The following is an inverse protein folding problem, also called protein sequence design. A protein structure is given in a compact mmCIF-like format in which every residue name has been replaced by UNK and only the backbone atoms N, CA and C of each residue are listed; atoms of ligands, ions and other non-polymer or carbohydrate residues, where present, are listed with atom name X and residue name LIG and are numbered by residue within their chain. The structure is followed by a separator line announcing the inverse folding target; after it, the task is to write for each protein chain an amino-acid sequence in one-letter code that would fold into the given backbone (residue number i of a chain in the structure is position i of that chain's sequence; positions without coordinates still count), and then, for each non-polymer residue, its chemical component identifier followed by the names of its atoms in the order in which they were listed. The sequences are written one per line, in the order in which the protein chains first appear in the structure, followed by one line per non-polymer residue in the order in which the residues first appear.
data_IF_687036902066
#
_entry.id   IF_687036902066
#
_cell.length_a   1.000
_cell.length_b   1.000
_cell.length_c   1.000
_cell.angle_alpha   90.00
_cell.angle_beta   90.00
_cell.angle_gamma   90.00
#
_symmetry.space_group_name_H-M   'P 1'
#
loop_
_entity.id
_entity.type
_entity.pdbx_description
1 polymer ?
#
# COMPACT_ATOMS: atom_id res chain seq x y z
N UNK A 1 -47.37 -4.08 -8.51
CA UNK A 1 -46.70 -4.48 -7.49
C UNK A 1 -45.05 -3.81 -7.59
N UNK A 2 -44.58 -3.25 -6.61
CA UNK A 2 -43.32 -2.56 -6.55
C UNK A 2 -42.32 -3.80 -6.05
N UNK A 3 -41.58 -4.40 -6.48
CA UNK A 3 -40.42 -5.85 -5.96
C UNK A 3 -39.51 -4.62 -5.52
N UNK A 4 -39.59 -5.03 -3.78
CA UNK A 4 -38.44 -4.37 -3.14
C UNK A 4 -37.36 -5.60 -3.36
N UNK A 5 -36.54 -4.52 -4.22
CA UNK A 5 -34.95 -4.81 -4.42
C UNK A 5 -34.37 -5.00 -3.37
N UNK A 6 -34.14 -5.84 -1.74
CA UNK A 6 -33.17 -5.72 -0.62
C UNK A 6 -31.83 -5.06 -1.01
N UNK A 7 -31.11 -4.12 -0.42
CA UNK A 7 -29.91 -3.76 -1.00
C UNK A 7 -28.98 -4.65 -0.69
N UNK A 8 -27.63 -4.88 -1.79
CA UNK A 8 -26.86 -5.75 -1.29
C UNK A 8 -26.29 -5.96 0.54
N UNK A 9 -26.55 -6.76 1.00
CA UNK A 9 -25.90 -6.84 2.44
C UNK A 9 -24.66 -6.94 2.41
N UNK A 10 -23.92 -6.09 2.77
CA UNK A 10 -22.15 -5.57 2.97
C UNK A 10 -22.27 -6.94 4.08
N UNK A 11 -21.38 -8.20 3.66
CA UNK A 11 -21.14 -9.12 4.66
C UNK A 11 -19.73 -8.19 4.89
N UNK A 12 -19.42 -7.37 6.17
CA UNK A 12 -19.02 -7.09 6.90
C UNK A 12 -18.23 -7.89 7.64
N UNK A 13 -16.98 -9.03 7.56
CA UNK A 13 -16.40 -9.78 8.20
C UNK A 13 -15.63 -8.55 8.92
N UNK A 14 -15.70 -8.67 9.89
CA UNK A 14 -15.09 -8.17 11.48
C UNK A 14 -13.84 -8.37 11.08
N UNK A 15 -12.46 -7.12 10.74
CA UNK A 15 -11.05 -7.50 10.83
C UNK A 15 -10.56 -8.08 11.79
N UNK A 16 -9.96 -8.48 11.99
CA UNK A 16 -9.31 -9.29 13.23
C UNK A 16 -8.22 -7.98 13.81
N UNK A 17 -8.99 -7.44 15.20
CA UNK A 17 -8.22 -6.71 16.13
C UNK A 17 -7.00 -6.95 16.53
N UNK A 18 -6.06 -5.74 16.10
CA UNK A 18 -4.89 -5.88 16.55
C UNK A 18 -4.41 -5.55 18.01
N UNK A 19 -3.69 -6.01 18.84
CA UNK A 19 -3.10 -5.23 19.90
C UNK A 19 -1.72 -4.97 19.61
N UNK A 20 -1.39 -3.45 19.61
CA UNK A 20 -0.54 -2.93 19.21
C UNK A 20 0.71 -2.54 20.30
N UNK A 21 1.95 -2.78 20.16
CA UNK A 21 2.68 -3.06 20.67
C UNK A 21 4.05 -1.97 20.35
N UNK A 22 4.66 -1.07 20.78
CA UNK A 22 5.89 -0.33 20.70
C UNK A 22 7.04 -0.34 21.61
N UNK A 23 8.57 0.07 21.28
CA UNK A 23 9.01 0.19 23.01
C UNK A 23 8.94 1.79 23.45
N UNK A 24 8.63 2.04 24.87
CA UNK A 24 8.31 3.00 25.52
C UNK A 24 9.47 4.81 24.63
N UNK A 25 10.08 4.01 24.32
CA UNK A 25 11.11 4.86 23.47
C UNK A 25 10.65 6.00 22.79
N UNK A 26 9.89 4.95 21.80
CA UNK A 26 8.95 5.77 20.67
C UNK A 26 7.40 6.34 21.18
N UNK A 27 6.51 6.29 22.13
CA UNK A 27 5.84 6.92 23.00
C UNK A 27 4.90 8.30 21.88
N UNK A 28 6.14 9.44 21.86
CA UNK A 28 5.77 10.77 21.46
C UNK A 28 6.16 10.47 19.56
N UNK A 29 6.53 8.98 19.33
CA UNK A 29 5.98 9.41 17.73
C UNK A 29 4.88 9.21 17.06
N UNK A 30 4.86 10.38 16.17
CA UNK A 30 3.96 11.01 15.45
C UNK A 30 3.68 9.87 14.38
N UNK A 31 2.42 9.54 14.26
CA UNK A 31 1.97 8.20 13.80
C UNK A 31 1.02 9.11 12.50
N UNK A 32 0.65 10.31 12.55
CA UNK A 32 0.06 10.84 11.73
C UNK A 32 1.13 11.03 10.55
N UNK A 33 2.09 11.51 10.30
CA UNK A 33 2.97 11.92 9.65
C UNK A 33 3.67 10.63 8.79
N UNK A 34 3.25 9.04 9.22
CA UNK A 34 3.46 8.00 8.44
C UNK A 34 3.58 8.05 7.38
N UNK A 35 4.47 7.86 6.16
CA UNK A 35 4.09 7.64 4.52
C UNK A 35 4.27 6.18 4.18
N UNK A 36 4.99 5.42 5.49
CA UNK A 36 5.26 4.35 4.45
C UNK A 36 5.43 2.69 5.52
N UNK A 37 4.47 1.77 5.58
CA UNK A 37 4.46 0.96 6.35
C UNK A 37 4.77 -0.53 5.98
N UNK A 38 5.74 -1.08 6.37
CA UNK A 38 6.89 -2.34 6.12
C UNK A 38 6.88 -3.30 7.03
N UNK A 39 5.46 -4.38 6.88
CA UNK A 39 5.41 -5.42 7.49
C UNK A 39 6.42 -6.68 6.93
N UNK A 40 6.68 -7.11 8.04
CA UNK A 40 7.51 -8.67 8.10
C UNK A 40 6.01 -9.44 8.06
N UNK A 41 5.70 -10.90 7.62
CA UNK A 41 5.23 -11.81 7.65
C UNK A 41 6.55 -13.31 7.63
N UNK A 42 6.01 -13.72 8.57
CA UNK A 42 6.75 -15.20 8.34
C UNK A 42 6.01 -16.11 7.66
N UNK A 43 6.03 -17.18 6.75
CA UNK A 43 5.15 -18.16 6.01
C UNK A 43 3.94 -18.61 6.61
N UNK A 44 4.63 -19.10 8.66
CA UNK A 44 3.04 -19.46 9.42
C UNK A 44 2.71 -18.03 9.03
N UNK A 45 2.83 -16.94 9.28
CA UNK A 45 1.68 -15.74 9.49
C UNK A 45 0.85 -15.54 8.61
N UNK A 46 1.43 -16.01 7.08
CA UNK A 46 0.86 -16.05 6.02
C UNK A 46 -0.32 -16.97 5.75
N UNK A 47 0.19 -18.42 6.28
CA UNK A 47 -0.88 -19.44 6.25
C UNK A 47 -1.59 -19.27 7.34
N UNK A 48 -1.35 -18.48 8.64
CA UNK A 48 -2.74 -18.53 9.30
C UNK A 48 -3.45 -17.71 8.87
N UNK A 49 -3.46 -16.47 8.38
CA UNK A 49 -4.55 -15.29 7.78
C UNK A 49 -4.92 -15.89 6.87
N UNK A 50 -4.07 -16.96 5.99
CA UNK A 50 -5.31 -17.47 4.57
C UNK A 50 -6.13 -18.64 5.08
N UNK A 51 -5.81 -19.55 6.43
CA UNK A 51 -6.66 -19.88 7.32
C UNK A 51 -7.43 -19.82 7.84
N UNK A 52 -7.53 -18.92 8.48
CA UNK A 52 -8.68 -17.89 8.98
C UNK A 52 -9.75 -17.57 8.35
N UNK A 53 -9.62 -17.27 7.36
CA UNK A 53 -10.27 -16.62 6.13
C UNK A 53 -10.88 -17.84 5.49
N UNK A 54 -11.45 -18.62 6.01
CA UNK A 54 -12.44 -20.49 5.01
C UNK A 54 -13.43 -19.86 3.58
N UNK A 55 -13.51 -18.78 3.76
CA UNK A 55 -14.72 -18.26 2.20
C UNK A 55 -13.50 -18.16 1.10
N UNK A 56 -12.27 -18.12 0.96
CA UNK A 56 -10.96 -18.09 0.01
C UNK A 56 -10.94 -19.68 -0.40
N UNK A 57 -11.82 -20.03 -0.94
CA UNK A 57 -11.87 -21.47 -1.74
C UNK A 57 -10.48 -21.41 -3.07
N UNK A 58 -9.26 -22.01 -2.30
CA UNK A 58 -8.44 -22.63 -2.63
C UNK A 58 -7.89 -22.59 -4.48
N UNK A 59 -8.42 -21.38 -4.59
CA UNK A 59 -7.50 -21.33 -6.30
C UNK A 59 -7.26 -19.99 -7.26
N UNK A 60 -7.52 -18.45 -6.01
CA UNK A 60 -7.25 -17.41 -6.19
C UNK A 60 -6.28 -17.22 -5.60
N UNK A 61 -5.50 -16.83 -6.47
CA UNK A 61 -3.69 -16.19 -6.74
C UNK A 61 -3.49 -16.10 -4.96
N UNK A 62 -1.56 -16.40 -4.95
CA UNK A 62 -1.05 -16.49 -3.58
C UNK A 62 -1.03 -15.13 -2.82
N UNK A 63 -1.50 -13.77 -2.94
CA UNK A 63 -1.56 -12.54 -3.23
C UNK A 63 -3.05 -12.06 -2.20
N UNK A 64 -4.11 -12.87 -1.70
CA UNK A 64 -5.32 -12.48 -0.98
C UNK A 64 -5.08 -11.86 -0.11
N UNK A 65 -4.30 -12.69 0.88
CA UNK A 65 -3.57 -12.20 2.42
C UNK A 65 -2.58 -10.81 2.12
N UNK A 66 -2.11 -10.40 0.97
CA UNK A 66 -1.42 -8.97 1.03
C UNK A 66 -2.96 -7.77 1.22
N UNK A 67 -4.27 -8.00 0.52
CA UNK A 67 -5.47 -7.59 1.10
C UNK A 67 -5.60 -7.53 2.21
N UNK A 68 -6.09 -8.16 2.64
CA UNK A 68 -5.89 -8.55 4.30
C UNK A 68 -5.42 -8.11 5.03
N UNK A 69 -4.16 -7.85 4.85
CA UNK A 69 -3.07 -7.54 5.76
C UNK A 69 -3.14 -5.69 5.61
N UNK A 70 -3.36 -5.34 4.35
CA UNK A 70 -3.48 -3.79 4.08
C UNK A 70 -4.27 -3.61 4.56
N UNK A 71 -5.76 -4.16 4.64
CA UNK A 71 -6.93 -3.26 5.70
C UNK A 71 -6.84 -3.54 6.94
N UNK A 72 -6.51 -4.59 7.08
CA UNK A 72 -6.19 -5.21 9.11
C UNK A 72 -5.06 -3.65 9.42
N UNK A 73 -3.86 -3.43 8.70
CA UNK A 73 -3.16 -2.43 9.07
C UNK A 73 -3.65 -0.76 9.04
N UNK A 74 -4.43 -0.55 7.65
CA UNK A 74 -5.13 0.57 7.85
C UNK A 74 -5.87 0.97 8.91
N UNK A 75 -6.89 -0.25 8.87
CA UNK A 75 -7.40 -0.09 10.36
C UNK A 75 -7.04 0.47 11.46
N UNK A 76 -6.38 -0.02 12.23
CA UNK A 76 -5.23 -0.16 13.31
C UNK A 76 -3.87 0.91 13.21
N UNK A 77 -3.98 1.06 12.20
CA UNK A 77 -3.01 2.41 12.13
C UNK A 77 -3.73 3.85 11.79
N UNK A 78 -4.68 3.86 11.57
CA UNK A 78 -5.61 4.97 10.72
C UNK A 78 -7.03 5.08 10.82
N UNK A 79 -7.50 4.00 11.51
CA UNK A 79 -9.28 3.55 11.50
C UNK A 79 -9.91 3.76 10.29
N UNK A 80 -9.27 3.91 9.14
CA UNK A 80 -9.66 3.45 7.61
C UNK A 80 -9.08 2.45 6.95
N UNK A 81 -10.41 1.68 6.29
CA UNK A 81 -9.73 0.60 5.38
C UNK A 81 -8.95 0.57 4.35
N UNK A 82 -9.27 1.58 3.55
CA UNK A 82 -8.75 2.29 2.05
C UNK A 82 -7.69 2.86 2.70
N UNK A 83 -6.75 2.72 3.51
CA UNK A 83 -5.43 4.20 3.93
C UNK A 83 -4.41 3.75 3.85
N UNK A 84 -4.26 2.70 3.29
CA UNK A 84 -2.54 1.78 2.53
C UNK A 84 -2.71 1.80 1.29
N UNK A 85 -1.96 1.90 0.16
CA UNK A 85 -1.74 0.89 -0.70
C UNK A 85 -0.69 -0.01 -1.25
N UNK A 86 -0.72 -0.82 -1.45
CA UNK A 86 1.22 -2.00 -1.86
C UNK A 86 1.67 -1.12 -2.94
N UNK A 87 2.71 -0.71 -2.21
CA UNK A 87 3.75 -0.67 -3.02
C UNK A 87 4.64 -1.81 -3.48
N UNK A 88 4.97 -2.72 -2.84
CA UNK A 88 5.52 -4.01 -3.38
C UNK A 88 5.81 -4.81 -2.30
N UNK A 89 6.32 -6.09 -2.67
CA UNK A 89 7.06 -6.95 -1.34
C UNK A 89 8.58 -7.21 -2.02
N UNK A 90 9.28 -7.91 -1.02
CA UNK A 90 10.19 -8.70 -1.21
C UNK A 90 10.56 -10.38 -0.38
N UNK A 91 10.73 -11.45 -0.51
CA UNK A 91 11.31 -12.27 -0.02
C UNK A 91 12.82 -12.26 0.09
N UNK A 92 13.10 -12.40 1.55
CA UNK A 92 14.33 -13.26 2.21
C UNK A 92 14.59 -14.32 2.93
N UNK A 93 14.76 -15.61 2.50
CA UNK A 93 14.78 -16.66 3.65
C UNK A 93 12.99 -17.03 3.44
N UNK A 94 12.63 -17.66 4.85
CA UNK A 94 11.06 -17.46 5.25
C UNK A 94 10.57 -16.57 5.95
N UNK A 95 10.83 -15.36 5.16
CA UNK A 95 9.97 -14.17 5.44
C UNK A 95 9.96 -13.13 4.18
N UNK A 96 8.74 -12.99 4.63
CA UNK A 96 8.43 -11.69 3.00
C UNK A 96 8.10 -10.59 4.36
N UNK A 97 8.56 -9.56 3.37
CA UNK A 97 8.36 -8.28 3.41
C UNK A 97 7.63 -7.58 2.68
N UNK A 98 6.32 -6.84 3.11
CA UNK A 98 5.62 -5.92 2.49
C UNK A 98 5.89 -4.54 2.45
N UNK A 99 5.62 -3.56 1.35
CA UNK A 99 5.85 -2.36 1.95
C UNK A 99 4.60 -1.95 1.17
N UNK A 100 3.75 -0.92 2.38
CA UNK A 100 2.55 -0.27 1.91
C UNK A 100 3.00 1.19 1.93
N UNK A 101 2.22 2.31 1.24
CA UNK A 101 2.54 3.16 0.81
C UNK A 101 0.72 4.21 1.68
N UNK A 102 1.06 5.19 2.82
CA UNK A 102 0.06 6.36 3.13
C UNK A 102 -0.91 6.73 2.09
N UNK A 103 -1.75 6.58 1.52
CA UNK A 103 -2.17 7.33 0.18
C UNK A 103 -2.75 8.84 0.88
N UNK A 104 -3.46 9.00 1.40
CA UNK A 104 -4.14 10.35 2.18
C UNK A 104 -2.49 11.42 2.71
N UNK A 105 -1.49 10.95 2.40
CA UNK A 105 -0.15 11.69 2.76
C UNK A 105 0.42 11.70 1.50
N UNK A 106 0.62 10.95 0.58
CA UNK A 106 0.92 11.01 -0.92
C UNK A 106 0.34 12.20 -1.93
N UNK A 107 -0.84 12.61 -1.83
CA UNK A 107 -1.40 13.97 -1.77
C UNK A 107 -0.21 15.28 -1.64
N UNK A 108 0.07 15.43 -0.74
CA UNK A 108 0.76 16.28 -0.17
C UNK A 108 2.23 15.84 -0.45
N UNK A 109 2.78 14.75 -0.88
CA UNK A 109 4.04 14.42 -1.81
C UNK A 109 4.00 14.96 -2.58
N UNK A 110 2.91 14.81 -3.74
CA UNK A 110 3.18 15.30 -5.40
C UNK A 110 3.40 16.74 -5.40
N UNK A 111 2.36 16.90 -4.78
CA UNK A 111 2.57 18.53 -4.71
C UNK A 111 3.68 19.44 -4.35
N UNK A 112 4.81 18.53 -2.83
CA UNK A 112 5.87 19.43 -2.52
C UNK A 112 7.44 18.38 -3.89
N UNK A 113 7.15 18.21 -4.97
CA UNK A 113 8.22 17.63 -5.57
C UNK A 113 9.16 18.60 -5.69
N UNK A 114 8.83 19.69 -5.38
CA UNK A 114 10.26 20.78 -5.34
C UNK A 114 11.07 21.43 -4.01
N UNK A 115 10.27 20.55 -2.92
CA UNK A 115 11.17 20.86 -1.64
C UNK A 115 11.98 19.56 -1.63
N UNK A 116 13.14 19.22 -1.95
CA UNK A 116 14.52 18.11 -1.41
C UNK A 116 13.51 16.90 -0.59
N UNK A 117 13.30 15.85 -0.93
CA UNK A 117 12.35 14.99 -0.80
C UNK A 117 11.50 15.38 0.86
N UNK A 118 10.69 15.30 0.44
CA UNK A 118 9.58 15.31 1.22
C UNK A 118 10.04 14.07 2.72
N UNK A 119 9.83 14.32 4.11
CA UNK A 119 10.29 13.75 4.72
C UNK A 119 9.63 12.10 4.77
N UNK A 120 10.17 10.86 4.47
CA UNK A 120 9.92 9.87 4.45
C UNK A 120 9.58 9.39 5.68
N UNK A 121 8.83 8.73 6.32
CA UNK A 121 8.85 8.49 7.73
C UNK A 121 8.10 7.14 7.71
N UNK A 122 9.18 6.25 7.89
CA UNK A 122 8.82 4.77 7.29
C UNK A 122 8.76 3.93 9.15
N UNK A 123 7.36 3.42 9.41
CA UNK A 123 7.60 2.29 10.21
C UNK A 123 8.10 0.54 9.38
N UNK A 124 8.48 0.20 10.61
CA UNK A 124 8.32 -1.60 10.52
C UNK A 124 7.37 -1.89 11.59
N UNK A 125 6.45 -3.01 10.83
CA UNK A 125 5.51 -3.87 11.92
C UNK A 125 6.04 -5.17 11.49
N UNK A 126 5.60 -5.79 12.82
CA UNK A 126 5.76 -7.07 13.07
C UNK A 126 4.33 -7.92 13.70
N UNK A 127 3.85 -9.08 13.25
CA UNK A 127 3.30 -9.71 13.77
C UNK A 127 3.96 -10.76 14.70
N UNK A 128 3.63 -10.46 16.33
CA UNK A 128 4.13 -11.08 17.10
C UNK A 128 3.71 -12.97 16.57
N UNK A 129 4.64 -14.07 17.75
CA UNK A 129 3.50 -15.38 17.55
C UNK A 129 2.46 -15.30 18.65
N UNK A 130 1.57 -15.14 18.25
CA UNK A 130 0.16 -15.13 19.46
C UNK A 130 -0.51 -17.01 19.23
N UNK A 131 -0.78 -16.83 20.35
CA UNK A 131 -1.52 -18.31 21.03
C UNK A 131 -3.10 -18.08 20.28
N UNK A 132 -3.49 -18.79 18.99
CA UNK A 132 -4.79 -18.72 18.27
C UNK A 132 -5.97 -18.17 19.02
N UNK A 133 -5.73 -18.62 20.56
CA UNK A 133 -7.15 -18.44 21.19
C UNK A 133 -6.46 -16.57 22.14
N UNK A 134 -5.43 -16.28 21.55
CA UNK A 134 -5.25 -14.45 21.90
C UNK A 134 -5.77 -13.81 20.88
N UNK A 135 -5.63 -12.66 20.99
CA UNK A 135 -5.64 -11.43 20.35
C UNK A 135 -4.56 -11.45 19.86
N UNK A 136 -4.11 -11.07 18.26
CA UNK A 136 -2.92 -10.82 17.32
C UNK A 136 -2.36 -10.17 17.48
N UNK A 137 -1.35 -9.96 17.78
CA UNK A 137 -0.32 -8.49 18.85
C UNK A 137 0.99 -8.16 17.77
N UNK A 138 1.30 -7.31 17.20
CA UNK A 138 1.75 -6.15 16.25
C UNK A 138 2.76 -5.77 16.96
N UNK A 139 4.23 -5.30 17.09
CA UNK A 139 5.05 -4.34 17.54
C UNK A 139 5.34 -3.28 16.29
N UNK A 140 5.84 -2.03 16.53
CA UNK A 140 6.15 -1.22 15.52
C UNK A 140 7.08 -0.28 16.00
N UNK A 141 8.12 -0.14 15.01
CA UNK A 141 8.84 0.79 15.33
C UNK A 141 9.24 1.65 13.84
N UNK A 142 9.97 2.81 14.43
CA UNK A 142 10.52 3.66 13.23
C UNK A 142 11.45 2.66 12.15
N UNK A 143 11.45 3.07 10.71
CA UNK A 143 12.48 1.55 10.42
C UNK A 143 13.53 1.93 10.06
N UNK A 144 14.45 0.64 10.29
CA UNK A 144 16.05 0.99 10.60
C UNK A 144 16.56 1.27 9.29
N UNK A 145 17.69 2.13 9.17
CA UNK A 145 17.89 2.35 7.99
C UNK A 145 18.78 1.74 6.63
N UNK A 146 18.34 0.30 6.85
CA UNK A 146 18.93 -0.65 5.65
C UNK A 146 16.76 -0.91 5.00
N UNK A 147 16.04 -1.04 5.67
CA UNK A 147 14.47 -1.03 5.29
C UNK A 147 13.93 0.33 4.41
N UNK A 148 14.63 1.23 5.39
CA UNK A 148 14.27 3.39 5.01
C UNK A 148 14.80 2.94 3.80
N UNK A 149 15.98 3.13 3.48
CA UNK A 149 16.60 2.84 2.12
C UNK A 149 16.62 1.93 0.92
N UNK A 150 15.55 0.68 0.91
CA UNK A 150 15.03 0.06 0.01
C UNK A 150 13.17 0.41 0.05
N UNK A 151 12.87 1.24 0.95
CA UNK A 151 11.41 1.83 0.78
C UNK A 151 12.03 3.03 -0.34
N UNK A 152 12.72 4.14 0.26
CA UNK A 152 13.04 5.10 -0.78
C UNK A 152 13.63 4.54 -2.21
N UNK A 153 14.44 3.50 -2.56
CA UNK A 153 14.68 2.90 -3.89
C UNK A 153 12.99 2.38 -5.13
N UNK A 154 12.41 2.00 -3.46
CA UNK A 154 11.28 1.45 -4.50
C UNK A 154 10.08 3.06 -4.70
N UNK A 155 10.20 4.20 -3.79
CA UNK A 155 9.71 5.06 -4.08
C UNK A 155 10.37 5.47 -5.42
N UNK A 156 11.75 6.07 -5.47
CA UNK A 156 11.87 6.39 -6.87
C UNK A 156 11.68 5.83 -8.17
N UNK A 157 12.05 4.66 -8.08
CA UNK A 157 11.44 3.76 -9.23
C UNK A 157 10.14 3.65 -9.76
N UNK A 158 9.13 3.76 -8.66
CA UNK A 158 7.53 3.81 -8.60
C UNK A 158 7.45 5.45 -9.56
N UNK A 159 7.76 6.68 -9.09
CA UNK A 159 7.86 8.02 -9.49
C UNK A 159 8.47 8.16 -10.87
N UNK A 160 10.01 7.16 -10.81
CA UNK A 160 10.48 7.20 -12.47
C UNK A 160 9.57 6.52 -13.39
N UNK A 161 9.19 5.76 -12.75
CA UNK A 161 7.89 4.85 -14.22
C UNK A 161 6.11 5.96 -14.60
N UNK A 162 6.26 6.33 -13.44
CA UNK A 162 5.01 7.70 -13.87
C UNK A 162 5.44 8.39 -14.76
N UNK A 163 7.05 9.05 -14.52
CA UNK A 163 7.19 10.29 -15.61
C UNK A 163 7.65 10.00 -16.88
N UNK A 164 8.12 8.70 -17.07
CA UNK A 164 8.21 8.09 -18.11
C UNK A 164 7.04 7.78 -18.88
N UNK A 165 5.91 7.19 -18.79
CA UNK A 165 4.52 7.25 -18.91
C UNK A 165 3.89 8.44 -19.45
N UNK A 166 3.99 9.80 -18.32
CA UNK A 166 3.37 11.41 -18.78
C UNK A 166 4.58 11.88 -19.97
N UNK A 167 5.74 11.37 -20.26
CA UNK A 167 6.74 11.70 -21.03
C UNK A 167 6.08 11.34 -22.22
N UNK A 168 6.17 9.91 -22.33
CA UNK A 168 5.65 9.45 -23.79
C UNK A 168 4.29 9.99 -24.02
N UNK A 169 3.09 9.82 -23.17
CA UNK A 169 2.07 10.61 -23.58
C UNK A 169 1.79 11.74 -24.15
N UNK A 170 2.38 12.80 -23.35
CA UNK A 170 3.25 14.21 -24.03
C UNK A 170 3.35 13.90 -25.12
N UNK A 171 4.63 13.49 -25.64
CA UNK A 171 5.52 13.14 -26.76
C UNK A 171 4.09 12.55 -27.72
N UNK A 172 3.43 11.72 -27.50
CA UNK A 172 2.84 11.24 -28.60
C UNK A 172 1.52 12.32 -28.89
N UNK A 173 1.02 12.91 -27.99
CA UNK A 173 0.18 14.15 -28.03
C UNK A 173 0.56 15.09 -28.79
N UNK A 174 1.66 15.36 -28.97
CA UNK A 174 2.55 16.69 -29.60
C UNK A 174 2.56 16.04 -30.76
N UNK A 175 3.08 14.88 -31.39
CA UNK A 175 3.24 14.30 -32.45
C UNK A 175 2.24 14.01 -33.25
N UNK A 176 0.82 13.88 -32.44
CA UNK A 176 -0.59 13.72 -33.10
C UNK A 176 -1.09 15.15 -33.85
N UNK A 177 -1.09 16.20 -32.87
CA UNK A 177 -1.60 17.48 -32.87
C UNK A 177 -0.52 17.95 -33.97
N UNK A 178 0.89 18.03 -34.42
CA UNK A 178 1.68 18.09 -35.37
C UNK A 178 1.36 17.80 -36.46
N UNK A 179 0.93 16.26 -36.68
CA UNK A 179 0.25 15.41 -38.11
C UNK A 179 -0.70 15.97 -38.29
N UNK A 180 -1.79 16.34 -37.30
CA UNK A 180 -2.75 16.77 -38.00
C UNK A 180 -2.62 17.95 -38.11
N UNK A 181 -2.19 18.76 -38.23
CA UNK A 181 -1.63 20.48 -38.15
C UNK A 181 -0.99 20.18 -39.73
N UNK A 182 -0.26 19.59 -39.90
CA UNK A 182 0.18 19.22 -41.47
C UNK A 182 -0.67 18.84 -42.13
N UNK A 183 -1.45 18.05 -42.09
CA UNK A 183 -2.63 17.25 -43.18
C UNK A 183 -3.95 18.24 -43.95
N UNK A 184 -3.43 19.78 -42.91
CA UNK A 184 -4.80 20.26 -43.11
C UNK A 184 -4.44 21.81 -44.00
N UNK A 185 -3.17 21.57 -44.42
CA UNK A 185 -1.93 22.76 -45.35
C UNK A 185 -1.85 22.51 -46.55
N UNK A 186 -2.94 21.42 -46.73
CA UNK A 186 -2.34 21.46 -48.22
C UNK A 186 -3.71 20.65 -49.39
N UNK A 187 -4.03 21.91 -49.43
CA UNK A 187 -5.30 22.39 -50.90
C UNK A 187 -5.13 23.63 -51.34
N UNK A 188 -4.09 23.99 -52.19
CA UNK A 188 -4.03 25.53 -52.87
C UNK A 188 -2.95 24.80 -54.22
N UNK A 189 -3.72 24.10 -55.39
CA UNK A 189 -3.15 24.65 -56.51
C UNK A 189 -4.29 24.25 -57.30
#
# INVERSE_FOLDING_TARGET
MAETRSPPQVTTASLPVLDVHYEHKFKDYDLSDITHIVVHLSDTHIRNIINSNTDISNEYNNQCYLDIVEKILSVTFFGNENQLEWLGSERHGGRKFVAFTNIKNEEKWVQNQSLRYGKLEVIEVMFMRANPRETQKIFWRPARKIVFRRVLIKVRKSVGRARVRVGATRADMISQKLAYRLRKGSASA
#
